data_IF_080560544771
#
_entry.id   IF_080560544771
#
_cell.length_a   1.000
_cell.length_b   1.000
_cell.length_c   1.000
_cell.angle_alpha   90.00
_cell.angle_beta   90.00
_cell.angle_gamma   90.00
#
_symmetry.space_group_name_H-M   'P 1'
#
loop_
_entity.id
_entity.type
_entity.pdbx_description
1 polymer ?
#
# COMPACT_ATOMS: atom_id res chain seq x y z
N UNK A 1 -6.41 -15.61 -16.95
CA UNK A 1 -5.93 -14.52 -17.05
C UNK A 1 -4.31 -13.83 -16.47
N UNK A 2 -3.60 -12.99 -17.00
CA UNK A 2 -2.13 -12.27 -16.72
C UNK A 2 -2.42 -12.25 -15.05
N UNK A 3 -1.08 -11.94 -14.14
CA UNK A 3 -1.25 -11.45 -13.28
C UNK A 3 -0.71 -10.41 -12.82
N UNK A 4 -1.24 -9.32 -12.36
CA UNK A 4 -0.62 -7.98 -12.35
C UNK A 4 -0.64 -7.90 -10.94
N UNK A 5 0.59 -7.40 -10.14
CA UNK A 5 1.16 -6.89 -9.13
C UNK A 5 1.06 -4.89 -9.02
N UNK A 6 0.81 -4.79 -8.64
CA UNK A 6 0.22 -3.03 -7.59
C UNK A 6 0.69 -2.89 -6.59
N UNK A 7 1.88 -2.05 -6.37
CA UNK A 7 2.50 -1.68 -4.90
C UNK A 7 1.60 -0.56 -4.49
N UNK A 8 1.28 -0.95 -2.83
CA UNK A 8 0.53 0.39 -2.29
C UNK A 8 1.12 1.69 -2.18
N UNK A 9 2.38 2.24 -1.41
CA UNK A 9 2.57 3.07 -1.33
C UNK A 9 2.94 3.96 -2.24
N UNK A 10 2.38 5.28 -2.50
CA UNK A 10 2.37 5.74 -3.56
C UNK A 10 2.44 5.61 -4.77
N UNK A 11 0.95 4.62 -4.96
CA UNK A 11 0.21 4.18 -6.00
C UNK A 11 -1.60 4.16 -5.65
N UNK A 12 -1.51 3.08 -4.46
CA UNK A 12 -2.76 3.16 -4.22
C UNK A 12 -3.37 3.87 -3.05
N UNK A 13 -1.96 4.23 -2.10
CA UNK A 13 -2.55 5.19 -0.97
C UNK A 13 -1.35 6.43 -1.43
N UNK A 14 -1.80 7.47 -0.63
CA UNK A 14 -0.97 8.88 -0.60
C UNK A 14 -0.49 8.95 0.48
N UNK A 15 0.91 8.56 0.43
CA UNK A 15 1.48 8.67 1.45
C UNK A 15 1.95 9.77 2.32
N UNK A 16 1.99 11.11 1.84
CA UNK A 16 1.99 12.46 1.88
C UNK A 16 0.76 12.51 3.36
N UNK A 17 -0.35 12.45 2.53
CA UNK A 17 -1.41 12.69 3.09
C UNK A 17 -1.66 12.01 4.91
N UNK A 18 -0.88 10.78 4.81
CA UNK A 18 -1.07 10.11 6.59
C UNK A 18 0.33 11.11 6.80
N UNK A 19 1.26 11.70 6.38
CA UNK A 19 1.99 12.72 7.13
C UNK A 19 1.91 13.52 7.65
N UNK A 20 0.69 13.96 6.99
CA UNK A 20 -0.21 15.27 7.13
C UNK A 20 -0.59 15.60 8.39
N UNK A 21 -1.22 14.18 8.73
CA UNK A 21 -1.54 13.77 9.71
C UNK A 21 -1.42 13.42 11.22
N UNK A 22 0.06 13.28 11.13
CA UNK A 22 0.86 13.11 12.37
C UNK A 22 1.27 14.36 12.93
N UNK A 23 0.70 14.53 14.48
CA UNK A 23 1.64 15.75 15.01
C UNK A 23 3.06 16.00 15.15
N UNK A 24 2.83 17.21 14.84
CA UNK A 24 4.35 17.80 14.95
C UNK A 24 5.87 17.52 15.79
N UNK A 25 5.23 16.98 16.93
CA UNK A 25 5.75 16.40 17.92
C UNK A 25 6.88 14.87 17.90
N UNK A 26 5.46 14.10 17.58
CA UNK A 26 6.16 12.94 16.95
C UNK A 26 6.20 12.57 15.70
N UNK A 27 6.05 13.81 14.22
CA UNK A 27 6.97 13.71 13.17
C UNK A 27 8.12 14.06 13.50
N UNK A 28 8.58 14.64 14.26
CA UNK A 28 10.12 15.40 14.73
C UNK A 28 10.86 13.97 14.85
N UNK A 29 10.38 12.99 15.59
CA UNK A 29 11.08 11.63 15.93
C UNK A 29 11.49 10.61 15.52
N UNK A 30 10.54 10.90 14.07
CA UNK A 30 10.50 9.86 13.27
C UNK A 30 11.32 10.38 11.48
N UNK A 31 11.66 11.71 12.00
CA UNK A 31 12.11 12.46 10.31
C UNK A 31 12.74 11.99 9.32
N UNK A 32 13.34 10.50 9.14
CA UNK A 32 14.03 9.84 8.81
C UNK A 32 13.50 8.69 8.29
N UNK A 33 12.26 8.26 9.00
CA UNK A 33 11.70 6.75 9.34
C UNK A 33 10.14 7.19 9.60
N UNK A 34 9.62 8.08 8.45
CA UNK A 34 8.21 8.49 9.16
C UNK A 34 7.38 6.79 8.34
N UNK A 35 7.35 5.90 8.03
CA UNK A 35 6.95 4.56 7.70
C UNK A 35 6.67 3.83 9.08
N UNK A 36 7.39 4.27 10.42
CA UNK A 36 7.93 3.71 10.92
C UNK A 36 6.91 4.32 12.11
N UNK A 37 6.29 5.41 12.10
CA UNK A 37 5.25 5.78 13.17
C UNK A 37 4.33 5.05 12.96
N UNK A 38 3.24 4.63 14.45
CA UNK A 38 2.59 4.03 14.91
C UNK A 38 1.06 4.06 14.13
N UNK A 39 0.68 3.99 13.39
CA UNK A 39 -0.70 4.26 12.76
C UNK A 39 -0.55 4.81 11.74
N UNK A 40 0.35 5.13 10.83
CA UNK A 40 0.41 6.21 9.95
C UNK A 40 -0.30 5.46 8.72
N UNK A 41 -0.08 4.39 8.24
CA UNK A 41 -0.63 3.30 7.23
C UNK A 41 -2.61 3.85 7.52
N UNK A 42 -3.22 3.86 8.80
CA UNK A 42 -4.14 3.97 8.90
C UNK A 42 -4.87 5.48 8.55
N UNK A 43 -3.68 6.43 7.94
CA UNK A 43 -4.59 7.83 8.04
C UNK A 43 -4.54 8.05 6.54
N UNK A 44 -3.68 7.43 5.75
CA UNK A 44 -3.55 7.25 4.77
C UNK A 44 -4.75 7.62 3.28
N UNK A 45 -4.74 8.52 2.53
CA UNK A 45 -6.63 8.68 1.70
C UNK A 45 -5.71 7.49 0.36
N UNK A 46 -6.64 7.17 -0.44
CA UNK A 46 -6.29 7.05 -1.57
C UNK A 46 -5.79 8.11 -2.40
N UNK A 47 -4.63 7.41 -3.48
CA UNK A 47 -4.04 8.43 -4.43
C UNK A 47 -5.19 8.47 -5.47
N UNK A 48 -5.69 9.87 -5.90
CA UNK A 48 -6.52 9.88 -7.02
C UNK A 48 -6.76 8.90 -8.25
N UNK A 49 -7.94 8.64 -8.24
CA UNK A 49 -8.56 7.25 -9.04
C UNK A 49 -8.02 6.32 -9.06
N UNK A 50 -7.20 5.97 -8.10
CA UNK A 50 -6.35 4.64 -7.39
C UNK A 50 -7.51 2.93 -7.38
N UNK A 51 -8.41 3.88 -6.69
CA UNK A 51 -9.88 3.06 -6.72
C UNK A 51 -10.56 2.42 -7.66
N UNK A 52 -10.69 3.19 -8.66
CA UNK A 52 -10.82 2.74 -10.02
C UNK A 52 -10.16 2.40 -10.82
N UNK A 53 -9.32 2.43 -11.00
CA UNK A 53 -7.87 1.66 -11.82
C UNK A 53 -8.02 0.45 -10.74
N UNK A 54 -7.66 0.29 -9.89
CA UNK A 54 -7.57 -0.68 -9.04
C UNK A 54 -8.72 -1.92 -10.11
N UNK A 55 -9.81 -1.40 -9.49
CA UNK A 55 -11.08 -2.02 -9.73
C UNK A 55 -11.71 -2.48 -11.44
N UNK A 56 -10.56 -1.47 -12.27
CA UNK A 56 -10.75 -1.98 -13.34
C UNK A 56 -9.40 -3.05 -14.09
N UNK A 57 -8.19 -2.48 -13.08
CA UNK A 57 -7.58 -3.79 -13.53
C UNK A 57 -7.60 -5.01 -13.01
N UNK A 58 -8.81 -5.12 -11.78
CA UNK A 58 -9.00 -6.71 -11.22
C UNK A 58 -10.56 -7.17 -12.03
N UNK A 59 -10.98 -6.51 -13.21
CA UNK A 59 -11.44 -7.41 -14.34
C UNK A 59 -11.12 -7.52 -15.27
N UNK A 60 -9.83 -7.24 -15.25
CA UNK A 60 -8.92 -7.63 -16.73
C UNK A 60 -8.12 -8.17 -16.42
N UNK A 61 -7.43 -8.44 -15.22
CA UNK A 61 -6.21 -9.02 -15.36
C UNK A 61 -6.35 -9.86 -13.61
N UNK A 62 -5.79 -11.06 -13.11
CA UNK A 62 -6.02 -11.48 -11.79
C UNK A 62 -4.70 -10.80 -11.30
N UNK A 63 -5.56 -9.49 -10.48
CA UNK A 63 -4.84 -8.25 -9.75
C UNK A 63 -4.20 -8.34 -8.21
N UNK A 64 -3.21 -8.37 -8.11
CA UNK A 64 -2.44 -8.90 -6.46
C UNK A 64 -2.27 -6.82 -6.09
N UNK A 65 -2.05 -6.72 -4.65
CA UNK A 65 -1.11 -6.17 -4.32
C UNK A 65 -0.07 -6.28 -3.91
N UNK A 66 0.95 -5.76 -4.30
CA UNK A 66 2.35 -6.37 -3.29
C UNK A 66 2.65 -5.45 -2.97
N UNK A 67 3.30 -5.40 -1.60
CA UNK A 67 3.49 -4.25 -1.06
C UNK A 67 4.31 -4.89 0.16
N UNK A 68 5.41 -3.57 0.87
CA UNK A 68 6.28 -4.50 1.96
C UNK A 68 5.64 -3.58 3.34
N UNK A 69 6.08 -4.05 4.79
CA UNK A 69 5.43 -3.13 5.52
C UNK A 69 7.01 -3.08 6.18
N UNK A 70 7.17 -2.46 7.01
CA UNK A 70 8.44 -1.96 7.62
C UNK A 70 8.83 -2.87 8.96
N UNK A 71 9.78 -3.34 9.01
CA UNK A 71 9.83 -4.30 10.15
C UNK A 71 9.64 -3.99 11.50
N UNK A 72 9.71 -2.47 11.72
CA UNK A 72 9.87 -1.70 13.01
C UNK A 72 8.02 -1.39 13.76
N UNK A 73 7.30 -1.56 12.22
CA UNK A 73 6.30 -0.64 13.00
C UNK A 73 5.21 -1.90 12.72
N UNK A 74 4.97 -2.86 13.60
CA UNK A 74 3.69 -3.75 13.61
C UNK A 74 2.54 -3.43 13.13
N UNK A 75 1.92 -2.03 13.73
CA UNK A 75 0.56 -1.71 12.99
C UNK A 75 0.58 -1.36 11.61
N UNK A 76 1.81 -1.48 10.95
CA UNK A 76 1.32 -1.01 9.13
C UNK A 76 1.15 -2.44 8.83
N UNK A 77 1.35 -3.58 9.34
CA UNK A 77 0.69 -5.22 8.87
C UNK A 77 -0.81 -5.27 8.77
N UNK A 78 -1.15 -4.51 9.87
CA UNK A 78 -2.54 -4.40 10.14
C UNK A 78 -3.39 -3.28 9.56
N UNK A 79 -2.72 -2.05 9.41
CA UNK A 79 -3.50 -0.87 8.70
C UNK A 79 -3.31 -1.60 7.46
N UNK A 80 -2.50 -2.11 7.19
CA UNK A 80 -2.52 -2.14 5.48
C UNK A 80 -3.76 -2.82 4.65
N UNK A 81 -4.35 -4.14 5.74
CA UNK A 81 -4.74 -5.08 5.48
C UNK A 81 -6.20 -4.24 5.60
N UNK A 82 -6.29 -3.59 6.55
CA UNK A 82 -7.65 -2.54 7.06
C UNK A 82 -8.15 -1.54 6.00
N UNK A 83 -7.15 -1.40 5.45
CA UNK A 83 -7.10 -0.03 4.42
C UNK A 83 -7.27 -0.68 2.95
N UNK A 84 -6.68 -1.83 2.70
CA UNK A 84 -7.49 -2.75 1.70
C UNK A 84 -9.06 -3.27 1.63
N UNK A 85 -8.97 -3.22 3.01
CA UNK A 85 -10.62 -3.81 3.18
C UNK A 85 -11.52 -2.85 3.22
N UNK A 86 -10.93 -1.35 3.66
CA UNK A 86 -11.94 -0.20 3.65
C UNK A 86 -12.04 0.34 2.39
N UNK A 87 -11.44 0.24 1.45
CA UNK A 87 -11.16 0.96 0.03
C UNK A 87 -11.21 0.80 -1.30
N UNK A 88 -11.32 -1.10 -1.10
CA UNK A 88 -11.27 -1.97 -2.35
C UNK A 88 -12.15 -2.77 -2.05
N UNK A 89 -11.57 -3.54 -1.08
CA UNK A 89 -13.27 -4.33 -0.82
C UNK A 89 -12.81 -5.47 -1.38
N UNK A 90 -14.17 -6.12 -2.04
CA UNK A 90 -14.37 -7.21 -2.42
C UNK A 90 -13.64 -7.61 -3.98
N UNK A 91 -13.08 -6.92 -4.46
CA UNK A 91 -12.19 -6.61 -5.61
C UNK A 91 -10.74 -7.04 -5.17
N UNK A 92 -10.08 -6.60 -4.17
CA UNK A 92 -8.99 -7.04 -3.28
C UNK A 92 -8.94 -8.21 -2.46
N UNK A 93 -10.44 -8.92 -1.82
CA UNK A 93 -10.61 -10.08 -1.38
C UNK A 93 -9.43 -10.90 -1.52
N UNK A 94 -8.89 -11.07 -0.54
CA UNK A 94 -7.70 -12.15 -0.22
C UNK A 94 -6.40 -12.01 -1.11
N UNK A 95 -5.96 -10.85 -2.09
CA UNK A 95 -5.27 -10.40 -2.89
C UNK A 95 -4.18 -9.11 -2.53
N UNK A 96 -4.02 -8.94 -1.04
CA UNK A 96 -3.02 -8.40 -0.50
C UNK A 96 -1.84 -9.12 0.22
N UNK A 97 -0.56 -9.06 -0.60
CA UNK A 97 0.82 -9.84 -0.11
C UNK A 97 1.91 -8.73 -0.15
N UNK A 98 1.72 -9.02 1.29
CA UNK A 98 3.41 -8.12 2.28
C UNK A 98 4.34 -9.13 2.43
N UNK A 99 5.43 -8.42 2.24
CA UNK A 99 6.70 -8.82 1.77
C UNK A 99 7.37 -8.53 1.50
N UNK A 100 9.07 -8.72 2.56
CA UNK A 100 10.15 -7.63 2.30
C UNK A 100 11.14 -8.22 1.21
N UNK A 101 10.60 -9.02 0.67
CA UNK A 101 11.62 -10.05 -0.73
C UNK A 101 10.63 -10.26 -1.91
N UNK A 102 9.86 -8.90 -2.63
CA UNK A 102 9.09 -9.07 -3.74
C UNK A 102 9.71 -10.05 -4.70
N UNK A 103 10.87 -10.37 -4.80
CA UNK A 103 11.44 -10.93 -5.75
C UNK A 103 11.32 -13.09 -5.31
N UNK A 104 10.67 -12.93 -4.42
CA UNK A 104 10.33 -14.45 -4.46
C UNK A 104 8.90 -14.42 -5.04
N UNK A 105 8.31 -13.43 -5.23
CA UNK A 105 6.58 -13.58 -6.02
C UNK A 105 7.05 -13.79 -7.42
N UNK A 106 6.35 -14.58 -8.53
CA UNK A 106 6.08 -14.52 -9.88
C UNK A 106 5.76 -13.58 -9.90
N UNK A 107 6.46 -12.59 -11.04
CA UNK A 107 5.91 -11.34 -11.33
C UNK A 107 6.14 -10.94 -12.19
N UNK A 108 4.63 -11.12 -13.32
CA UNK A 108 4.80 -10.47 -14.44
C UNK A 108 4.76 -9.01 -14.79
N UNK A 109 4.03 -8.49 -14.26
CA UNK A 109 4.24 -7.13 -14.53
C UNK A 109 4.28 -6.77 -12.93
N UNK A 110 4.45 -5.64 -12.13
CA UNK A 110 4.20 -4.70 -11.35
C UNK A 110 4.49 -3.01 -11.32
N UNK A 111 3.26 -2.44 -11.10
CA UNK A 111 2.70 -1.11 -11.32
C UNK A 111 3.15 -0.50 -10.27
N UNK A 112 4.35 0.32 -9.79
CA UNK A 112 4.99 1.45 -8.82
C UNK A 112 5.58 1.89 -8.92
N UNK A 113 5.59 3.33 -8.17
CA UNK A 113 6.05 4.60 -7.91
C UNK A 113 7.64 4.76 -8.85
N UNK A 114 8.74 3.61 -8.94
CA UNK A 114 9.59 4.04 -8.65
C UNK A 114 9.99 4.16 -10.51
N UNK A 115 10.79 4.83 -10.41
CA UNK A 115 11.58 4.90 -12.35
C UNK A 115 12.28 4.05 -12.16
N UNK A 116 13.36 3.06 -13.12
CA UNK A 116 14.15 2.09 -13.01
C UNK A 116 14.54 2.38 -14.51
#
# INVERSE_FOLDING_TARGET
METIYVDMDNVLVDFPSGIARIPEEIRAGYEDRLDEVPGIFGLMDPMPQAIESYEFLAQHFDTYILSTAPWHNPSAWSDKLLWVQRYLGQAAYKRLILSHHKNLNDVHYLIDDRTK
#
